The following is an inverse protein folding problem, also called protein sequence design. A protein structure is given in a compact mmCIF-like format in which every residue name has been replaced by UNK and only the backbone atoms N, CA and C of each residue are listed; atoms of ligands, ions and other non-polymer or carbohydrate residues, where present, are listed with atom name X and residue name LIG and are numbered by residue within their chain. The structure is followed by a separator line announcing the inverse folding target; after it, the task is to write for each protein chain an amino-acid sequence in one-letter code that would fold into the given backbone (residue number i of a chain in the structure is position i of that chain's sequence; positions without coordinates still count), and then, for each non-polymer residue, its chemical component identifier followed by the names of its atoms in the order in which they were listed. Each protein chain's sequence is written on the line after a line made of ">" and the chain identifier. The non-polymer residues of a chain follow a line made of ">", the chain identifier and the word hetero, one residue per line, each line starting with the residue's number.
data_IF_580897472620
#
_entry.id   IF_580897472620
#
_cell.length_a   1.000
_cell.length_b   1.000
_cell.length_c   1.000
_cell.angle_alpha   90.00
_cell.angle_beta   90.00
_cell.angle_gamma   90.00
#
_symmetry.space_group_name_H-M   'P 1'
#
loop_
_entity.id
_entity.type
_entity.pdbx_description
1 polymer ?
#
# COMPACT_ATOMS: atom_id res chain seq x y z
N UNK A 1 -4.21 3.44 10.61
CA UNK A 1 -4.63 3.40 9.21
C UNK A 1 -5.45 4.56 9.04
N UNK A 2 -6.67 4.45 9.57
CA UNK A 2 -7.75 5.48 10.05
C UNK A 2 -7.79 6.81 10.27
N UNK A 3 -6.52 7.10 10.98
CA UNK A 3 -6.21 8.18 11.37
C UNK A 3 -5.18 8.98 10.36
N UNK A 4 -4.60 8.23 9.67
CA UNK A 4 -3.42 8.96 8.90
C UNK A 4 -4.67 9.41 7.84
N UNK A 5 -6.15 8.56 7.78
CA UNK A 5 -6.37 8.90 6.47
C UNK A 5 -6.99 10.36 6.58
N UNK A 6 -7.97 10.20 7.41
CA UNK A 6 -8.52 11.45 8.08
C UNK A 6 -7.57 13.03 8.09
N UNK A 7 -6.19 12.21 9.09
CA UNK A 7 -5.03 13.53 8.79
C UNK A 7 -5.23 13.98 7.48
N UNK A 8 -4.44 13.48 6.49
CA UNK A 8 -4.62 13.55 5.26
C UNK A 8 -5.45 14.23 4.34
N UNK A 9 -6.61 13.75 4.53
CA UNK A 9 -8.15 14.22 3.66
C UNK A 9 -8.33 16.02 4.32
N UNK A 10 -8.29 15.99 5.35
CA UNK A 10 -8.14 17.03 6.29
C UNK A 10 -7.22 18.18 5.99
N UNK A 11 -5.70 17.40 5.83
CA UNK A 11 -4.50 18.84 5.57
C UNK A 11 -4.53 18.87 3.91
N UNK A 12 -5.42 18.60 2.60
CA UNK A 12 -5.19 18.47 1.92
C UNK A 12 -6.80 18.81 1.33
N UNK A 13 -7.91 19.49 1.83
CA UNK A 13 -9.38 19.89 2.54
C UNK A 13 -9.99 18.66 0.80
N UNK A 14 -9.39 17.31 0.53
CA UNK A 14 -10.26 16.38 -0.14
C UNK A 14 -11.08 15.52 0.78
N UNK A 15 -12.12 15.63 0.75
CA UNK A 15 -13.16 14.65 1.41
C UNK A 15 -12.68 13.21 0.85
N UNK A 16 -12.71 13.24 -0.68
CA UNK A 16 -12.50 11.45 -1.99
C UNK A 16 -11.33 11.25 -1.16
N UNK A 17 -10.73 11.64 -0.32
CA UNK A 17 -9.07 10.75 -0.31
C UNK A 17 -9.41 8.91 0.07
N UNK A 18 -9.06 7.98 -0.24
CA UNK A 18 -8.91 6.61 0.12
C UNK A 18 -7.53 6.18 0.39
N UNK A 19 -7.53 5.37 1.29
CA UNK A 19 -6.29 4.46 1.36
C UNK A 19 -6.54 3.05 0.94
N UNK A 20 -5.65 2.82 -0.57
CA UNK A 20 -6.25 1.50 -1.02
C UNK A 20 -4.74 1.10 -0.89
N UNK A 21 -4.86 -0.29 -0.74
CA UNK A 21 -3.32 -1.17 -0.78
C UNK A 21 -2.88 -1.96 -2.13
N UNK A 22 -2.61 -2.76 -2.62
CA UNK A 22 -1.94 -4.01 -3.37
C UNK A 22 -0.63 -4.39 -2.87
N UNK A 23 -0.54 -5.81 -3.35
CA UNK A 23 1.03 -6.78 -3.44
C UNK A 23 2.11 -5.96 -3.36
N UNK A 24 2.28 -5.26 -5.06
CA UNK A 24 3.06 -4.36 -5.08
C UNK A 24 4.08 -2.99 -4.61
N UNK A 25 3.21 -2.19 -4.03
CA UNK A 25 3.14 -0.99 -3.30
C UNK A 25 2.82 -0.75 -1.92
N UNK A 26 1.90 -2.11 -1.59
CA UNK A 26 1.85 -1.74 -0.11
C UNK A 26 0.85 -1.02 -0.10
N UNK A 27 0.57 0.29 1.05
CA UNK A 27 -0.22 0.89 1.26
C UNK A 27 0.01 2.32 0.46
N UNK A 28 -1.13 2.98 -0.19
CA UNK A 28 -0.67 4.08 -0.67
C UNK A 28 -2.43 5.08 -0.76
N UNK A 29 -2.18 6.17 -0.55
CA UNK A 29 -3.70 7.05 -0.92
C UNK A 29 -3.81 7.35 -2.45
N UNK A 30 -5.16 7.29 -2.62
CA UNK A 30 -5.99 7.96 -3.72
C UNK A 30 -7.16 8.39 -3.87
N UNK A 31 -7.09 9.48 -4.76
CA UNK A 31 -7.93 10.51 -5.33
C UNK A 31 -8.47 10.44 -6.73
N UNK A 32 -9.40 11.07 -7.04
CA UNK A 32 -9.39 11.30 -8.58
C UNK A 32 -9.00 11.98 -9.65
N UNK A 33 -8.82 11.66 -10.75
CA UNK A 33 -7.46 12.44 -11.47
C UNK A 33 -8.22 14.09 -11.84
N UNK A 34 -9.33 14.12 -11.24
CA UNK A 34 -9.44 15.62 -11.06
C UNK A 34 -9.15 16.58 -10.25
N UNK A 35 -8.37 15.78 -9.28
CA UNK A 35 -7.55 16.57 -7.97
C UNK A 35 -6.02 16.56 -8.37
N UNK A 36 -5.45 15.96 -9.72
CA UNK A 36 -3.93 15.91 -9.71
C UNK A 36 -3.74 17.51 -9.42
N UNK A 37 -3.90 18.53 -10.24
CA UNK A 37 -3.50 19.73 -9.75
C UNK A 37 -3.34 19.58 -8.70
N UNK A 38 -4.33 19.74 -8.02
CA UNK A 38 -4.15 20.49 -6.27
C UNK A 38 -3.12 18.95 -5.75
N UNK A 39 -3.02 17.95 -5.98
CA UNK A 39 -1.79 16.92 -5.29
C UNK A 39 -0.55 17.37 -5.55
N UNK A 40 -0.12 17.27 -6.83
CA UNK A 40 0.89 17.86 -7.57
C UNK A 40 1.82 19.11 -6.93
N UNK A 41 0.86 20.32 -6.69
CA UNK A 41 1.27 21.51 -5.41
C UNK A 41 1.81 21.25 -4.47
N UNK A 42 1.21 20.10 -3.69
CA UNK A 42 1.73 20.04 -2.09
C UNK A 42 3.36 19.26 -2.24
N UNK A 43 3.94 20.00 -1.93
CA UNK A 43 5.19 19.75 -1.69
C UNK A 43 5.31 18.70 -0.70
N UNK A 44 4.66 18.06 0.27
CA UNK A 44 4.68 17.25 1.37
C UNK A 44 4.54 16.11 0.57
N UNK A 45 3.78 15.64 -0.65
CA UNK A 45 3.70 13.86 -1.09
C UNK A 45 4.35 14.24 -2.08
N UNK A 46 4.64 12.70 -2.03
CA UNK A 46 5.05 11.96 -2.81
C UNK A 46 4.04 11.24 -4.05
N UNK A 47 3.80 11.65 -5.60
CA UNK A 47 3.02 10.80 -6.34
C UNK A 47 3.63 9.70 -6.62
N UNK A 48 2.82 8.35 -6.89
CA UNK A 48 3.57 7.45 -7.01
C UNK A 48 2.98 7.01 -8.85
N UNK A 49 1.89 7.69 -8.98
CA UNK A 49 1.73 7.67 -10.62
C UNK A 49 0.45 8.66 -10.75
N UNK A 50 -0.20 8.67 -11.79
CA UNK A 50 -1.23 9.11 -12.30
C UNK A 50 -1.79 8.93 -13.38
N UNK A 51 -3.02 8.15 -13.49
CA UNK A 51 -3.31 7.17 -15.40
C UNK A 51 -4.81 7.59 -15.23
N UNK A 52 -5.43 7.22 -16.49
CA UNK A 52 -7.29 7.18 -16.47
C UNK A 52 -7.39 5.94 -15.60
N UNK A 53 -8.35 6.06 -15.22
CA UNK A 53 -8.91 4.39 -14.43
C UNK A 53 -8.27 4.10 -13.24
N UNK A 54 -7.15 4.83 -13.03
CA UNK A 54 -6.42 4.27 -11.62
C UNK A 54 -7.02 6.21 -10.63
N UNK A 55 -7.07 6.99 -11.07
CA UNK A 55 -6.85 8.10 -10.49
C UNK A 55 -5.02 8.50 -10.30
N UNK A 56 -5.60 9.36 -9.15
CA UNK A 56 -3.77 9.46 -8.62
C UNK A 56 -3.81 8.87 -7.59
N UNK A 57 -2.33 8.04 -7.24
CA UNK A 57 -2.19 7.33 -6.40
C UNK A 57 -0.95 8.15 -5.61
N UNK A 58 -0.89 8.31 -4.10
CA UNK A 58 0.41 9.12 -3.62
C UNK A 58 0.52 8.67 -2.53
N UNK A 59 1.40 9.42 -1.58
CA UNK A 59 2.10 9.19 -0.19
C UNK A 59 2.43 10.24 0.50
N UNK A 60 2.25 10.61 1.86
CA UNK A 60 3.38 11.27 2.47
C UNK A 60 4.02 10.08 3.31
N UNK A 61 5.26 11.26 4.08
CA UNK A 61 6.39 10.74 4.86
C UNK A 61 6.01 9.92 6.16
N UNK A 62 5.12 10.10 6.99
CA UNK A 62 4.45 9.44 7.95
C UNK A 62 3.76 8.01 7.18
N UNK A 63 3.33 7.99 6.10
CA UNK A 63 2.67 6.66 5.67
C UNK A 63 3.27 5.90 4.54
N UNK A 64 4.56 6.81 4.47
CA UNK A 64 5.90 5.87 3.57
C UNK A 64 6.26 5.11 4.06
N UNK A 65 6.97 5.71 5.45
CA UNK A 65 7.97 5.06 6.68
C UNK A 65 6.91 3.76 7.51
N UNK A 66 6.02 3.84 7.27
CA UNK A 66 5.29 2.93 8.20
C UNK A 66 4.97 1.55 6.72
N UNK A 67 4.69 2.26 5.86
CA UNK A 67 4.55 1.00 4.78
C UNK A 67 6.14 0.62 3.89
N UNK A 68 6.84 1.59 4.56
CA UNK A 68 8.48 0.35 4.15
C UNK A 68 8.38 -0.39 4.69
N UNK A 69 8.17 -0.21 6.49
CA UNK A 69 8.32 -1.48 7.28
C UNK A 69 6.87 -2.41 7.40
N UNK A 70 5.77 -2.10 6.43
CA UNK A 70 4.76 -3.20 6.94
C UNK A 70 5.20 -4.12 5.51
N UNK A 71 6.02 -3.78 4.33
CA UNK A 71 6.45 -4.43 2.95
C UNK A 71 7.33 -5.09 4.01
N UNK A 72 8.35 -4.96 4.38
CA UNK A 72 9.98 -5.45 5.08
C UNK A 72 8.84 -7.00 5.98
N UNK A 73 8.17 -6.73 6.98
CA UNK A 73 7.45 -7.71 7.49
C UNK A 73 6.85 -8.33 6.83
N UNK A 74 5.87 -7.58 5.67
CA UNK A 74 5.33 -8.78 4.91
C UNK A 74 5.35 -9.83 3.97
N UNK A 75 7.10 -9.40 3.54
CA UNK A 75 8.01 -9.87 2.92
C UNK A 75 8.61 -11.57 3.61
N UNK A 76 8.93 -11.13 5.13
CA UNK A 76 9.42 -12.32 5.90
C UNK A 76 8.38 -12.95 5.95
N UNK A 77 7.13 -12.47 6.15
CA UNK A 77 5.84 -13.38 6.37
C UNK A 77 5.67 -14.24 5.49
N UNK A 78 5.68 -13.44 4.22
CA UNK A 78 5.60 -14.40 3.30
C UNK A 78 6.56 -15.52 3.04
N UNK A 79 7.80 -15.42 3.27
CA UNK A 79 8.81 -16.22 3.00
C UNK A 79 8.67 -17.45 3.68
N UNK A 80 8.41 -17.27 4.82
CA UNK A 80 8.14 -18.07 6.29
C UNK A 80 7.23 -19.25 6.06
N UNK A 81 5.91 -18.53 5.16
CA UNK A 81 4.76 -19.35 5.15
C UNK A 81 5.33 -20.06 3.78
N UNK A 82 5.10 -19.54 3.26
CA UNK A 82 5.83 -20.38 1.56
C UNK A 82 6.82 -21.53 2.23
N UNK A 83 7.79 -21.49 3.10
CA UNK A 83 8.90 -22.83 3.29
C UNK A 83 7.99 -23.29 4.17
N UNK A 84 7.03 -22.92 5.40
CA UNK A 84 5.90 -23.78 5.90
C UNK A 84 5.35 -24.73 4.95
N UNK A 85 4.52 -24.24 3.71
CA UNK A 85 4.05 -24.84 2.87
C UNK A 85 4.77 -25.93 2.04
N UNK A 86 5.83 -25.53 1.94
CA UNK A 86 6.94 -26.84 1.27
C UNK A 86 6.77 -27.56 1.90
N UNK A 87 7.18 -27.64 3.40
CA UNK A 87 7.43 -28.48 4.31
C UNK A 87 6.58 -29.38 4.77
N UNK A 88 5.28 -29.10 4.57
CA UNK A 88 3.67 -29.71 5.30
C UNK A 88 3.70 -30.71 3.77
N UNK A 89 3.82 -30.10 2.67
CA UNK A 89 3.23 -30.46 0.99
C UNK A 89 4.59 -31.89 0.93
N UNK A 90 5.78 -31.80 1.54
CA UNK A 90 7.01 -32.84 1.71
C UNK A 90 6.25 -33.73 2.60
N UNK A 91 6.25 -33.36 3.66
CA UNK A 91 5.82 -34.68 5.12
C UNK A 91 4.60 -35.09 4.74
N UNK A 92 3.33 -34.70 4.15
CA UNK A 92 2.31 -35.82 3.92
C UNK A 92 2.15 -35.89 2.46
N UNK A 93 2.90 -35.75 1.17
CA UNK A 93 3.44 -36.25 0.41
C UNK A 93 4.42 -37.72 0.25
N UNK A 94 5.15 -37.59 1.51
CA UNK A 94 6.19 -39.01 1.30
C UNK A 94 5.15 -39.75 2.22
N UNK A 95 3.72 -39.49 2.65
CA UNK A 95 3.46 -40.73 3.57
C UNK A 95 2.54 -41.98 2.67
N UNK A 96 2.21 -41.51 1.32
CA UNK A 96 1.08 -42.40 0.48
C UNK A 96 2.23 -43.21 -0.66
N UNK A 97 3.66 -43.53 -0.35
CA UNK A 97 4.35 -44.21 -1.17
C UNK A 97 4.51 -45.37 -0.43
#
# INVERSE_FOLDING_TARGET
>A
LLPFLVKIAKKLDIESVKLDSNPQLGFFYRVTLKEEKNIRKCKSISVIDATKGSGVRFSDGDLADINERYQVLNSIYRTAQQDLERKVIATCGSKTG
#
